data_IF_796112833639
#
_entry.id   IF_796112833639
#
_cell.length_a   1.000
_cell.length_b   1.000
_cell.length_c   1.000
_cell.angle_alpha   90.00
_cell.angle_beta   90.00
_cell.angle_gamma   90.00
#
_symmetry.space_group_name_H-M   'P 1'
#
loop_
_entity.id
_entity.type
_entity.pdbx_description
1 polymer ?
#
# COMPACT_ATOMS: atom_id res chain seq x y z
N UNK A 1 -42.63 -43.16 -18.40
CA UNK A 1 -40.90 -42.95 -18.83
C UNK A 1 -40.75 -41.33 -18.82
N UNK A 2 -40.00 -40.87 -17.68
CA UNK A 2 -38.80 -39.70 -16.87
C UNK A 2 -40.32 -38.90 -16.34
N UNK A 3 -39.88 -39.07 -14.86
CA UNK A 3 -40.37 -39.01 -13.61
C UNK A 3 -38.84 -37.15 -13.57
N UNK A 4 -39.63 -36.10 -13.15
CA UNK A 4 -38.98 -35.52 -12.25
C UNK A 4 -37.65 -35.24 -11.73
N UNK A 5 -36.83 -34.10 -11.91
CA UNK A 5 -35.55 -33.41 -10.28
C UNK A 5 -35.70 -32.37 -11.13
N UNK A 6 -36.11 -31.77 -9.89
CA UNK A 6 -35.56 -29.95 -9.27
C UNK A 6 -34.01 -30.35 -8.78
N UNK A 7 -33.41 -29.22 -9.58
CA UNK A 7 -31.45 -28.84 -9.08
C UNK A 7 -31.89 -28.06 -7.94
N UNK A 8 -31.68 -28.65 -6.85
CA UNK A 8 -31.71 -28.03 -5.57
C UNK A 8 -30.65 -26.91 -5.54
N UNK A 9 -30.46 -25.86 -5.13
CA UNK A 9 -29.17 -25.26 -4.83
C UNK A 9 -28.59 -25.51 -3.87
N UNK A 10 -27.51 -26.57 -3.61
CA UNK A 10 -26.69 -26.48 -2.35
C UNK A 10 -26.24 -25.61 -2.12
N UNK A 11 -26.53 -24.88 -1.16
CA UNK A 11 -25.38 -24.15 0.12
C UNK A 11 -24.81 -25.05 0.47
N UNK A 12 -23.79 -25.25 0.77
CA UNK A 12 -23.29 -26.06 1.51
C UNK A 12 -22.11 -24.79 2.25
N UNK A 13 -22.80 -24.42 3.51
CA UNK A 13 -21.92 -23.76 4.46
C UNK A 13 -20.96 -24.96 5.14
N UNK A 14 -20.00 -24.56 4.46
CA UNK A 14 -18.41 -25.01 4.94
C UNK A 14 -17.73 -23.95 5.99
N UNK A 15 -18.57 -23.90 7.25
CA UNK A 15 -17.15 -23.37 8.30
C UNK A 15 -16.43 -24.69 9.12
N UNK A 16 -15.51 -24.80 8.26
CA UNK A 16 -14.55 -25.22 9.82
C UNK A 16 -13.05 -25.03 9.03
N UNK A 17 -12.53 -24.20 9.79
CA UNK A 17 -11.79 -23.60 11.24
C UNK A 17 -10.28 -24.42 11.11
N UNK A 18 -9.22 -23.77 11.16
CA UNK A 18 -8.00 -23.55 11.85
C UNK A 18 -6.68 -22.79 10.76
N UNK A 19 -6.76 -21.81 10.77
CA UNK A 19 -5.90 -21.42 11.93
C UNK A 19 -7.05 -19.75 12.58
N UNK A 20 -7.69 -19.47 13.34
CA UNK A 20 -7.57 -18.27 13.95
C UNK A 20 -5.70 -17.48 14.34
N UNK A 21 -5.50 -17.07 13.05
CA UNK A 21 -4.53 -15.76 12.85
C UNK A 21 -5.18 -15.39 13.93
N UNK A 22 -4.91 -14.85 14.89
CA UNK A 22 -5.44 -13.74 15.99
C UNK A 22 -4.49 -12.72 15.51
N UNK A 23 -4.61 -11.87 14.14
CA UNK A 23 -4.10 -10.64 13.88
C UNK A 23 -4.62 -10.07 14.65
N UNK A 24 -4.40 -9.20 15.99
CA UNK A 24 -4.01 -7.89 16.40
C UNK A 24 -3.58 -7.13 15.36
N UNK A 25 -3.97 -5.94 15.60
CA UNK A 25 -3.42 -4.73 14.68
C UNK A 25 -2.31 -4.45 14.39
N UNK A 26 -1.73 -4.84 13.76
CA UNK A 26 -0.15 -4.30 13.21
C UNK A 26 -0.62 -2.90 13.06
N UNK A 27 -0.40 -2.18 14.75
CA UNK A 27 0.00 -0.36 14.35
C UNK A 27 1.42 -0.55 13.69
N UNK A 28 0.99 -0.08 12.55
CA UNK A 28 2.03 0.47 11.55
C UNK A 28 2.41 1.80 11.98
N UNK A 29 3.47 2.03 12.76
CA UNK A 29 4.30 3.75 13.92
C UNK A 29 4.80 3.57 12.75
N UNK A 30 4.55 4.73 11.67
CA UNK A 30 5.70 5.38 11.04
C UNK A 30 6.09 6.27 12.30
N UNK A 31 7.63 6.79 11.90
CA UNK A 31 8.15 8.11 12.77
C UNK A 31 7.81 9.02 12.51
N UNK A 32 7.41 9.36 11.16
CA UNK A 32 6.49 10.38 10.73
C UNK A 32 4.90 9.90 10.14
N UNK A 33 4.49 9.98 11.77
CA UNK A 33 2.66 10.15 11.43
C UNK A 33 2.30 11.49 10.71
N UNK A 34 1.85 11.66 9.40
CA UNK A 34 1.57 12.80 9.40
C UNK A 34 -0.02 12.55 10.09
N UNK A 35 -0.65 14.09 10.98
CA UNK A 35 -2.09 13.74 10.97
C UNK A 35 -2.53 13.22 9.98
N UNK A 36 -3.27 11.75 10.19
CA UNK A 36 -3.88 11.14 9.52
C UNK A 36 -5.85 11.81 9.93
N UNK A 37 -6.38 11.59 9.42
CA UNK A 37 -7.71 11.53 9.37
C UNK A 37 -8.31 10.08 9.14
N UNK A 38 -9.50 9.92 9.82
CA UNK A 38 -9.83 8.66 9.54
C UNK A 38 -10.22 8.37 8.15
N UNK A 39 -9.95 9.58 7.34
CA UNK A 39 -10.13 9.34 5.87
C UNK A 39 -8.44 8.90 5.02
N UNK A 40 -7.36 9.45 5.77
CA UNK A 40 -6.06 9.46 5.15
C UNK A 40 -5.73 8.32 5.42
N UNK A 41 -6.28 7.25 6.85
CA UNK A 41 -5.67 6.11 7.04
C UNK A 41 -6.67 4.97 5.89
N UNK A 42 -7.87 5.35 6.03
CA UNK A 42 -8.63 4.22 4.54
C UNK A 42 -8.25 4.42 3.32
N UNK A 43 -8.19 5.73 3.47
CA UNK A 43 -7.51 5.84 1.10
C UNK A 43 -5.97 5.57 1.17
N UNK A 44 -5.01 5.60 2.47
CA UNK A 44 -3.80 4.57 2.01
C UNK A 44 -4.31 2.92 2.43
N UNK A 45 -5.36 2.58 3.30
CA UNK A 45 -5.70 1.58 2.85
C UNK A 45 -5.85 0.53 1.59
N UNK A 46 -6.86 1.66 1.15
CA UNK A 46 -7.46 1.00 -0.48
C UNK A 46 -5.93 1.11 -1.34
N UNK A 47 -5.39 2.25 -1.18
CA UNK A 47 -4.37 1.81 -2.47
C UNK A 47 -3.49 0.51 -1.98
N UNK A 48 -2.80 0.32 -0.10
CA UNK A 48 -2.43 -0.66 -0.17
C UNK A 48 -2.71 -1.83 -0.81
N UNK A 49 -4.43 -2.69 -0.66
CA UNK A 49 -5.09 -3.27 -1.60
C UNK A 49 -4.97 -3.44 -2.64
N UNK A 50 -4.83 -2.07 -3.37
CA UNK A 50 -5.16 -2.29 -4.86
C UNK A 50 -3.76 -2.44 -5.05
N UNK A 51 -2.41 -2.13 -4.21
CA UNK A 51 -1.00 -2.48 -5.08
C UNK A 51 -0.42 -3.58 -4.74
N UNK A 52 -1.28 -4.60 -3.83
CA UNK A 52 -0.78 -5.96 -3.12
C UNK A 52 -1.81 -6.82 -4.66
N UNK A 53 -2.54 -6.79 -4.90
CA UNK A 53 -2.86 -7.19 -4.92
C UNK A 53 -3.17 -7.51 -7.26
N UNK A 54 -2.66 -6.06 -7.04
CA UNK A 54 -2.37 -6.38 -8.55
C UNK A 54 -0.52 -6.71 -8.63
N UNK A 55 -0.04 -6.59 -7.51
CA UNK A 55 1.26 -7.60 -7.54
C UNK A 55 0.95 -8.98 -7.78
N UNK A 56 0.07 -9.52 -6.73
CA UNK A 56 -0.58 -10.97 -7.01
C UNK A 56 -0.52 -11.39 -8.23
N UNK A 57 -1.47 -10.98 -8.58
CA UNK A 57 -2.17 -10.75 -9.75
C UNK A 57 -1.05 -11.02 -11.57
N UNK A 58 0.14 -10.05 -10.90
CA UNK A 58 0.90 -10.07 -12.24
C UNK A 58 2.26 -11.25 -11.53
N UNK A 59 2.25 -12.08 -10.44
CA UNK A 59 3.11 -12.73 -10.20
C UNK A 59 2.66 -14.27 -10.33
N UNK A 60 1.79 -14.43 -11.26
CA UNK A 60 0.86 -15.88 -10.76
C UNK A 60 1.34 -17.24 -11.38
N UNK A 61 2.65 -16.91 -11.81
CA UNK A 61 3.41 -18.07 -12.15
C UNK A 61 4.46 -18.33 -10.62
N UNK A 62 5.03 -16.92 -10.31
CA UNK A 62 5.13 -18.10 -8.63
C UNK A 62 4.20 -17.70 -7.49
N UNK A 63 3.74 -19.16 -7.08
CA UNK A 63 2.90 -19.27 -6.16
C UNK A 63 3.08 -18.43 -4.69
N UNK A 64 4.53 -18.25 -4.78
CA UNK A 64 4.83 -18.31 -3.11
C UNK A 64 4.88 -16.25 -3.17
N UNK A 65 5.51 -15.67 -4.07
CA UNK A 65 5.48 -14.17 -4.54
C UNK A 65 3.58 -13.90 -4.46
N UNK A 66 3.11 -14.74 -5.27
CA UNK A 66 2.19 -14.03 -5.44
C UNK A 66 1.31 -13.94 -4.19
N UNK A 67 1.24 -15.02 -2.88
CA UNK A 67 0.14 -15.18 -1.87
C UNK A 67 0.87 -14.20 -1.06
N UNK A 68 2.45 -13.83 -1.09
CA UNK A 68 3.14 -12.76 -0.06
C UNK A 68 2.43 -12.35 0.27
N UNK A 69 2.27 -11.23 -1.75
CA UNK A 69 1.08 -9.82 -1.80
C UNK A 69 -0.67 -10.34 -1.04
N UNK A 70 -0.86 -11.52 -1.54
CA UNK A 70 -2.08 -11.96 -0.98
C UNK A 70 -1.95 -11.64 0.35
N UNK A 71 -1.40 -11.76 1.36
CA UNK A 71 -0.92 -11.74 2.33
C UNK A 71 -1.48 -10.15 3.20
N UNK A 72 -0.57 -9.54 2.36
CA UNK A 72 0.05 -7.61 2.64
C UNK A 72 -1.24 -7.37 2.59
N UNK A 73 -2.10 -7.72 1.19
CA UNK A 73 -3.73 -6.83 0.86
C UNK A 73 -4.22 -7.41 1.85
N UNK A 74 -4.25 -8.92 2.56
CA UNK A 74 -5.19 -9.34 3.85
C UNK A 74 -5.16 -8.31 5.17
N UNK A 75 -3.82 -8.16 5.43
CA UNK A 75 -3.08 -7.56 6.31
C UNK A 75 -3.87 -6.10 6.47
N UNK A 76 -3.65 -5.23 5.47
CA UNK A 76 -4.10 -3.98 5.10
C UNK A 76 -5.94 -4.04 6.06
N UNK A 77 -6.73 -4.97 5.14
CA UNK A 77 -7.76 -5.10 5.62
C UNK A 77 -8.62 -5.61 7.09
N UNK A 78 -8.28 -4.47 8.07
CA UNK A 78 -8.81 -4.65 9.35
C UNK A 78 -10.18 -4.64 9.88
N UNK A 79 -10.34 -5.73 10.75
CA UNK A 79 -11.53 -5.59 11.38
C UNK A 79 -12.21 -3.91 11.78
N UNK A 80 -11.56 -3.18 12.10
CA UNK A 80 -12.28 -1.98 12.40
C UNK A 80 -12.93 -1.13 11.03
N UNK A 81 -11.97 -1.28 9.91
CA UNK A 81 -11.90 -0.76 8.52
C UNK A 81 -13.68 -1.69 8.10
N UNK A 82 -13.59 -2.92 8.26
CA UNK A 82 -14.94 -3.44 7.71
C UNK A 82 -15.80 -2.90 8.49
N UNK A 83 -15.83 -2.80 9.61
CA UNK A 83 -16.74 -2.16 10.91
C UNK A 83 -17.54 -1.10 10.43
N UNK A 84 -16.28 -0.23 9.86
CA UNK A 84 -16.87 1.30 9.68
C UNK A 84 -17.09 1.35 7.96
N UNK A 85 -16.48 0.53 6.93
CA UNK A 85 -17.56 -0.04 5.29
C UNK A 85 -19.18 -0.48 5.80
N UNK A 86 -19.33 -1.39 6.78
CA UNK A 86 -20.40 -1.94 6.95
C UNK A 86 -21.17 -0.84 7.56
N UNK A 87 -20.90 -0.23 8.21
CA UNK A 87 -21.72 1.03 8.89
C UNK A 87 -22.43 2.26 7.94
N UNK A 88 -21.86 1.79 6.54
CA UNK A 88 -22.19 2.81 5.20
C UNK A 88 -22.61 2.08 4.32
N UNK A 89 -22.35 0.73 4.23
CA UNK A 89 -22.67 -0.35 3.12
C UNK A 89 -22.32 -1.80 3.43
N UNK A 90 -23.14 -2.38 4.20
CA UNK A 90 -23.06 -3.93 4.84
C UNK A 90 -22.34 -4.82 3.33
N UNK A 91 -22.99 -4.69 2.23
CA UNK A 91 -22.89 -5.27 0.78
C UNK A 91 -21.36 -4.91 0.87
N UNK A 92 -20.46 -4.40 0.86
CA UNK A 92 -19.33 -3.88 -0.06
C UNK A 92 -18.47 -4.40 1.70
N UNK A 93 -18.48 -4.06 2.95
CA UNK A 93 -18.26 -5.06 4.03
C UNK A 93 -18.46 -6.38 4.02
N UNK A 94 -19.13 -7.19 3.18
CA UNK A 94 -19.00 -8.53 2.65
C UNK A 94 -18.36 -8.69 1.73
N UNK A 95 -18.65 -8.43 0.42
CA UNK A 95 -18.22 -8.80 -0.87
C UNK A 95 -16.44 -8.68 -0.76
N UNK A 96 -15.87 -7.93 -0.38
CA UNK A 96 -14.62 -7.18 -0.61
C UNK A 96 -13.68 -8.03 0.35
N UNK A 97 -14.36 -8.24 1.46
CA UNK A 97 -13.01 -10.02 2.35
C UNK A 97 -13.06 -11.20 1.25
N UNK A 98 -14.61 -11.38 1.16
CA UNK A 98 -14.42 -12.44 -0.03
C UNK A 98 -13.79 -12.72 -2.04
N UNK A 99 -14.44 -11.34 -2.01
CA UNK A 99 -13.59 -11.16 -3.31
C UNK A 99 -12.14 -11.31 -3.15
N UNK A 100 -11.21 -11.16 -2.36
CA UNK A 100 -9.84 -10.81 -2.08
C UNK A 100 -9.99 -12.94 -1.43
N UNK A 101 -10.72 -13.30 -1.06
CA UNK A 101 -10.58 -14.70 -1.16
C UNK A 101 -10.48 -15.56 -2.13
N UNK A 102 -11.96 -14.81 -3.04
CA UNK A 102 -11.46 -15.47 -4.04
C UNK A 102 -10.33 -15.41 -5.21
N UNK A 103 -10.03 -14.18 -5.32
CA UNK A 103 -8.29 -14.13 -5.86
C UNK A 103 -7.88 -14.86 -5.02
N UNK A 104 -7.54 -14.90 -3.84
CA UNK A 104 -6.16 -16.16 -3.11
C UNK A 104 -6.41 -17.45 -3.84
N UNK A 105 -7.71 -18.09 -4.14
CA UNK A 105 -8.46 -19.41 -4.41
C UNK A 105 -7.86 -19.54 -6.25
N UNK A 106 -7.83 -18.42 -6.78
CA UNK A 106 -7.98 -18.63 -8.07
C UNK A 106 -6.08 -18.65 -8.49
N UNK A 107 -5.34 -17.64 -7.71
CA UNK A 107 -4.03 -17.84 -7.31
C UNK A 107 -3.43 -19.32 -6.99
N UNK A 108 -4.00 -19.79 -6.40
CA UNK A 108 -3.52 -21.22 -5.67
C UNK A 108 -4.42 -22.33 -6.33
N UNK A 109 -5.35 -22.73 -6.99
CA UNK A 109 -5.45 -23.13 -7.98
C UNK A 109 -4.89 -23.01 -9.51
N UNK A 110 -4.52 -22.19 -9.45
CA UNK A 110 -3.47 -21.57 -11.11
C UNK A 110 -4.71 -21.64 -12.02
N UNK A 111 -5.84 -21.00 -12.09
CA UNK A 111 -6.35 -20.47 -12.47
C UNK A 111 -5.86 -19.57 -13.92
N UNK A 112 -6.65 -19.30 -14.66
CA UNK A 112 -5.86 -18.42 -16.03
C UNK A 112 -5.52 -17.08 -15.66
N UNK A 113 -4.78 -16.64 -16.16
CA UNK A 113 -3.95 -15.24 -16.01
C UNK A 113 -5.52 -13.98 -16.22
N UNK A 114 -6.33 -14.39 -17.28
CA UNK A 114 -7.30 -13.81 -17.51
C UNK A 114 -8.31 -13.49 -16.04
N UNK A 115 -9.00 -14.39 -15.70
CA UNK A 115 -9.31 -14.96 -14.79
C UNK A 115 -9.13 -14.26 -13.39
N UNK A 116 -7.33 -14.45 -13.20
CA UNK A 116 -6.94 -13.54 -12.25
C UNK A 116 -7.09 -12.09 -12.05
N UNK A 117 -6.87 -11.70 -13.20
CA UNK A 117 -7.02 -10.12 -13.94
C UNK A 117 -8.32 -9.83 -13.31
N UNK A 118 -9.84 -10.82 -13.98
CA UNK A 118 -10.98 -10.32 -13.04
C UNK A 118 -10.96 -10.00 -11.45
N UNK A 119 -10.73 -11.05 -11.01
CA UNK A 119 -10.36 -10.95 -9.85
C UNK A 119 -10.01 -9.97 -9.55
N UNK A 120 -8.51 -9.66 -9.41
CA UNK A 120 -8.05 -8.15 -9.23
C UNK A 120 -9.00 -6.97 -9.65
N UNK A 121 -9.47 -6.99 -10.65
CA UNK A 121 -10.29 -5.85 -11.32
C UNK A 121 -11.43 -5.81 -10.05
N UNK A 122 -11.98 -6.79 -9.64
CA UNK A 122 -13.32 -6.92 -8.81
C UNK A 122 -13.10 -6.55 -7.42
N UNK A 123 -11.56 -6.61 -6.73
CA UNK A 123 -10.89 -6.09 -5.67
C UNK A 123 -11.42 -4.78 -6.24
N UNK A 124 -10.94 -4.46 -7.18
CA UNK A 124 -10.25 -2.17 -6.88
C UNK A 124 -11.81 -2.04 -7.52
N UNK A 125 -12.66 -2.53 -8.50
CA UNK A 125 -13.66 -2.11 -8.26
C UNK A 125 -14.84 -1.74 -6.93
N UNK A 126 -14.71 -2.52 -6.27
CA UNK A 126 -15.20 -2.58 -4.56
C UNK A 126 -14.65 -2.17 -3.92
N UNK A 127 -13.26 -1.68 -4.05
CA UNK A 127 -12.86 -0.38 -3.19
C UNK A 127 -13.14 1.00 -3.48
N UNK A 128 -13.24 1.06 -4.91
CA UNK A 128 -13.58 2.16 -5.87
C UNK A 128 -15.07 2.19 -5.12
N UNK A 129 -15.81 1.80 -5.27
CA UNK A 129 -17.41 1.59 -4.61
C UNK A 129 -17.16 2.29 -2.79
N UNK A 130 -16.51 1.69 -2.57
CA UNK A 130 -16.08 1.77 -0.96
C UNK A 130 -15.54 3.12 -0.89
N UNK A 131 -14.63 3.82 -1.11
CA UNK A 131 -14.59 5.24 -1.34
C UNK A 131 -15.17 6.33 -1.72
N UNK A 132 -16.17 5.79 -2.68
CA UNK A 132 -17.40 6.74 -3.06
C UNK A 132 -18.70 7.04 -2.11
N UNK A 133 -18.69 5.49 -1.32
CA UNK A 133 -19.47 5.61 -0.37
C UNK A 133 -19.36 5.84 1.23
N UNK A 134 -17.66 6.12 1.16
CA UNK A 134 -17.32 6.02 2.85
C UNK A 134 -17.22 7.88 3.14
N UNK A 135 -16.68 8.05 1.80
CA UNK A 135 -15.71 9.47 2.00
C UNK A 135 -16.72 10.09 1.03
N UNK A 136 -16.87 11.29 1.41
CA UNK A 136 -17.77 12.71 0.80
C UNK A 136 -16.05 12.96 -0.49
N UNK A 137 -16.99 13.37 -1.24
CA UNK A 137 -16.26 13.70 -2.76
C UNK A 137 -14.95 14.90 -2.18
N UNK A 138 -15.73 16.11 -1.54
CA UNK A 138 -15.05 16.88 -1.00
C UNK A 138 -13.62 16.52 -0.52
N UNK A 139 -13.61 15.73 0.66
CA UNK A 139 -12.17 15.12 0.82
C UNK A 139 -11.63 14.06 0.02
N UNK A 140 -12.09 13.32 -0.93
CA UNK A 140 -11.30 12.74 -1.61
C UNK A 140 -10.46 13.72 -2.84
N UNK A 141 -11.53 14.73 -3.40
CA UNK A 141 -10.50 15.63 -3.26
C UNK A 141 -9.38 16.54 -3.17
N UNK A 142 -9.73 16.39 -1.77
CA UNK A 142 -8.66 17.37 -0.92
C UNK A 142 -7.38 17.17 -1.49
N UNK A 143 -6.82 18.03 -1.47
CA UNK A 143 -4.98 17.62 -1.87
C UNK A 143 -3.61 17.96 -0.32
N UNK A 144 -4.64 18.19 0.57
CA UNK A 144 -3.81 17.77 2.04
C UNK A 144 -3.84 16.75 2.27
N UNK A 145 -5.24 15.76 2.39
CA UNK A 145 -5.73 14.68 2.89
C UNK A 145 -4.38 13.51 1.42
N UNK A 146 -5.13 13.66 0.20
CA UNK A 146 -3.94 13.01 -0.88
C UNK A 146 -2.98 13.53 -0.71
N UNK A 147 -1.98 14.10 -0.28
CA UNK A 147 -0.48 14.43 -0.37
C UNK A 147 -0.24 13.94 1.19
N UNK A 148 -1.30 13.44 2.08
CA UNK A 148 -0.98 12.59 3.93
C UNK A 148 -0.92 11.06 3.18
N UNK A 149 -1.83 10.51 2.24
CA UNK A 149 -1.79 9.53 1.46
C UNK A 149 -0.95 9.33 0.71
N UNK A 150 -0.03 10.32 -0.04
CA UNK A 150 0.89 10.35 -0.41
C UNK A 150 2.68 10.07 0.22
N UNK A 151 2.49 10.60 1.32
CA UNK A 151 3.20 10.10 2.37
C UNK A 151 3.30 9.38 3.33
N UNK A 152 2.40 8.58 3.27
CA UNK A 152 1.91 6.99 3.66
C UNK A 152 2.88 6.08 2.98
N UNK A 153 2.33 6.24 1.52
CA UNK A 153 2.99 4.59 0.52
C UNK A 153 4.32 5.60 0.44
N UNK A 154 5.07 6.85 0.70
CA UNK A 154 6.48 6.75 0.59
C UNK A 154 6.73 5.86 1.97
N UNK A 155 6.36 6.32 3.23
CA UNK A 155 6.88 5.53 4.06
C UNK A 155 6.21 3.71 3.77
N UNK A 156 5.22 3.18 3.38
CA UNK A 156 5.61 1.83 2.62
C UNK A 156 6.27 1.81 1.92
N UNK A 157 7.14 2.48 1.08
CA UNK A 157 8.14 1.89 0.27
C UNK A 157 9.22 1.92 0.53
N UNK A 158 9.47 2.61 2.08
CA UNK A 158 10.58 2.44 2.75
C UNK A 158 10.28 1.15 3.74
N UNK A 159 8.87 1.01 4.13
CA UNK A 159 9.60 -0.60 5.18
C UNK A 159 9.89 -1.37 4.12
N UNK A 160 9.08 -1.62 3.50
CA UNK A 160 8.64 -2.85 2.24
C UNK A 160 10.58 -2.66 1.36
N UNK A 161 11.20 -1.53 1.66
CA UNK A 161 12.60 -1.55 1.05
C UNK A 161 13.32 -2.25 2.01
N UNK A 162 13.29 -2.02 3.52
CA UNK A 162 14.21 -2.26 4.40
C UNK A 162 14.02 -3.68 4.46
N UNK A 163 12.49 -4.12 4.47
CA UNK A 163 12.92 -5.95 4.23
C UNK A 163 13.22 -6.80 3.06
N UNK A 164 13.15 -5.93 2.00
CA UNK A 164 13.74 -6.41 1.11
C UNK A 164 15.21 -6.52 0.60
N UNK A 165 15.83 -5.86 1.78
CA UNK A 165 17.32 -6.07 1.67
C UNK A 165 18.14 -6.33 3.43
N UNK A 166 17.41 -6.63 3.92
CA UNK A 166 17.19 -7.34 5.26
C UNK A 166 17.70 -6.21 6.29
N UNK A 167 17.61 -5.03 6.01
CA UNK A 167 17.78 -4.16 6.38
C UNK A 167 17.27 -3.83 8.26
N UNK A 168 18.14 -3.84 9.34
CA UNK A 168 17.54 -4.04 10.44
C UNK A 168 16.86 -2.71 11.23
N UNK A 169 16.85 -1.86 10.96
CA UNK A 169 16.39 -0.62 11.05
C UNK A 169 15.07 -0.18 10.67
N UNK A 170 14.48 0.81 11.70
CA UNK A 170 12.92 1.03 10.84
C UNK A 170 13.16 1.94 10.27
N UNK A 171 13.13 2.33 8.56
CA UNK A 171 13.47 3.36 7.54
C UNK A 171 12.57 4.35 7.07
N UNK A 172 11.78 4.55 8.23
CA UNK A 172 10.45 5.09 8.06
C UNK A 172 11.10 6.53 9.47
N UNK A 173 12.00 6.10 10.21
CA UNK A 173 12.64 6.91 11.33
C UNK A 173 14.02 7.83 10.77
N UNK A 174 13.75 8.82 11.17
CA UNK A 174 15.05 9.68 10.72
C UNK A 174 16.40 9.25 12.08
N UNK A 175 15.55 8.31 13.65
CA UNK A 175 16.55 7.79 13.97
C UNK A 175 17.71 7.15 13.92
N UNK A 176 17.11 6.47 12.84
CA UNK A 176 18.12 5.12 11.94
C UNK A 176 19.06 5.79 11.00
N UNK A 177 18.45 7.32 10.06
CA UNK A 177 19.81 7.90 10.04
C UNK A 177 20.63 8.78 10.84
N UNK A 178 20.58 9.22 11.78
CA UNK A 178 21.21 9.65 13.31
C UNK A 178 22.06 8.34 13.91
N UNK A 179 21.71 7.35 13.98
CA UNK A 179 22.68 6.05 14.43
C UNK A 179 23.74 6.07 13.29
N UNK A 180 23.60 5.58 12.36
CA UNK A 180 24.55 5.55 11.23
C UNK A 180 25.79 6.18 11.29
N UNK A 181 25.63 7.79 11.54
CA UNK A 181 27.00 8.80 11.11
C UNK A 181 28.20 8.57 12.13
N UNK A 182 28.47 7.34 12.86
CA UNK A 182 29.22 7.41 13.80
C UNK A 182 30.10 6.21 13.50
N UNK A 183 29.67 5.17 12.39
CA UNK A 183 30.11 3.51 11.63
C UNK A 183 30.44 3.84 10.07
N UNK A 184 30.18 4.72 9.52
CA UNK A 184 29.96 5.14 7.73
C UNK A 184 30.87 5.88 7.22
N UNK A 185 32.08 6.28 7.67
CA UNK A 185 32.48 6.82 7.03
C UNK A 185 33.49 5.59 6.14
N UNK A 186 32.74 5.28 4.83
CA UNK A 186 33.99 4.03 4.54
C UNK A 186 33.15 2.66 3.34
N UNK A 187 31.78 3.42 2.95
CA UNK A 187 31.10 2.29 2.05
C UNK A 187 30.92 3.52 0.65
N UNK A 188 31.28 3.58 -0.01
CA UNK A 188 31.11 4.39 -1.69
C UNK A 188 30.21 3.24 -1.67
N UNK A 189 28.92 3.98 -2.20
CA UNK A 189 27.88 3.41 -3.66
C UNK A 189 27.88 1.77 -3.85
N UNK A 190 27.23 0.86 -2.84
CA UNK A 190 27.24 -0.26 -3.12
C UNK A 190 26.02 -0.46 -3.31
N UNK A 191 25.34 -1.38 -4.04
CA UNK A 191 23.63 -1.72 -4.55
C UNK A 191 23.56 -2.50 -3.64
N UNK A 192 22.65 -2.72 -2.95
CA UNK A 192 21.78 -3.68 -2.01
C UNK A 192 21.56 -4.69 -2.62
N UNK A 193 21.93 -6.32 -1.59
CA UNK A 193 21.31 -7.25 -2.00
C UNK A 193 20.03 -7.33 -1.64
N UNK A 194 19.07 -7.74 -2.79
CA UNK A 194 17.69 -8.15 -2.44
C UNK A 194 17.22 -9.90 -1.90
N UNK A 195 17.06 -9.71 -0.51
CA UNK A 195 17.17 -10.91 0.22
C UNK A 195 14.93 -11.53 0.22
N UNK A 196 14.46 -10.38 -0.22
CA UNK A 196 13.13 -10.83 -0.43
C UNK A 196 12.50 -10.25 -1.38
N UNK A 197 12.06 -11.06 -2.53
CA UNK A 197 11.40 -10.40 -4.07
C UNK A 197 10.36 -9.74 -3.67
N UNK A 198 9.46 -10.20 -3.09
CA UNK A 198 7.89 -9.54 -3.14
C UNK A 198 7.86 -8.14 -2.32
N UNK A 199 8.62 -8.02 -1.20
CA UNK A 199 9.30 -6.96 -0.09
C UNK A 199 10.26 -5.57 -1.66
N UNK A 200 10.64 -6.31 -2.27
CA UNK A 200 11.19 -5.22 -3.26
C UNK A 200 9.86 -4.99 -4.16
N UNK A 201 9.57 -5.89 -4.63
CA UNK A 201 8.01 -5.41 -5.66
C UNK A 201 7.31 -4.38 -5.21
N UNK A 202 7.07 -4.64 -3.78
CA UNK A 202 5.94 -3.89 -3.25
C UNK A 202 6.26 -2.35 -2.65
N UNK A 203 7.72 -2.01 -2.79
CA UNK A 203 8.34 -1.69 -2.43
C UNK A 203 8.05 -0.51 -3.79
N UNK A 204 9.04 -1.24 -4.47
CA UNK A 204 8.64 -0.25 -5.80
C UNK A 204 7.52 0.48 -6.00
N UNK A 205 6.28 -0.46 -6.27
CA UNK A 205 4.95 -0.75 -6.41
C UNK A 205 4.24 0.92 -5.72
N UNK A 206 5.11 0.44 -4.55
CA UNK A 206 4.06 1.80 -3.67
C UNK A 206 5.11 3.18 -3.83
N UNK A 207 6.31 3.35 -4.07
CA UNK A 207 7.39 4.27 -4.91
C UNK A 207 6.74 4.60 -6.19
N UNK A 208 6.44 3.99 -6.77
CA UNK A 208 5.45 4.52 -8.05
C UNK A 208 4.34 5.14 -8.00
N UNK A 209 3.22 4.70 -7.49
CA UNK A 209 1.96 4.63 -6.85
C UNK A 209 2.08 6.37 -5.81
N UNK A 210 2.80 6.82 -4.81
CA UNK A 210 3.24 7.46 -4.24
C UNK A 210 3.04 9.16 -5.25
N UNK A 211 4.38 8.41 -6.51
CA UNK A 211 4.59 9.52 -7.57
C UNK A 211 3.54 9.92 -8.38
N UNK A 212 3.19 8.58 -8.65
CA UNK A 212 1.03 8.55 -9.77
C UNK A 212 0.32 10.11 -8.75
N UNK A 213 0.17 9.48 -7.62
CA UNK A 213 -0.55 10.12 -6.90
C UNK A 213 -0.53 11.66 -6.20
N UNK A 214 0.97 12.00 -6.33
CA UNK A 214 1.43 13.48 -6.45
C UNK A 214 1.36 13.96 -7.81
N UNK A 215 1.43 13.53 -8.71
CA UNK A 215 1.45 14.19 -10.13
C UNK A 215 -0.38 14.75 -10.09
N UNK A 216 -1.48 13.77 -9.88
CA UNK A 216 -2.77 14.15 -9.43
C UNK A 216 -3.11 15.48 -8.85
N UNK A 217 -2.06 15.69 -7.62
CA UNK A 217 -2.34 16.90 -6.61
C UNK A 217 -1.60 17.92 -7.03
N UNK A 218 -0.27 17.65 -7.74
CA UNK A 218 0.49 18.92 -7.99
C UNK A 218 -0.47 20.18 -8.36
N UNK A 219 -1.36 20.47 -8.90
CA UNK A 219 -1.75 21.68 -9.64
C UNK A 219 -2.39 22.41 -8.58
N UNK A 220 -2.52 21.54 -7.15
CA UNK A 220 -3.76 22.29 -6.51
C UNK A 220 -2.71 22.39 -5.16
N UNK A 221 -1.58 22.31 -5.43
CA UNK A 221 0.00 22.72 -4.31
C UNK A 221 -0.50 24.66 -3.86
N UNK A 222 0.12 24.91 -2.41
CA UNK A 222 -0.37 26.06 -2.16
C UNK A 222 0.05 27.20 -2.78
N UNK A 223 -0.37 28.56 -2.87
CA UNK A 223 0.26 29.52 -3.67
C UNK A 223 1.61 30.07 -3.14
N UNK A 224 3.16 30.28 -3.88
CA UNK A 224 4.02 31.05 -3.44
C UNK A 224 4.59 29.44 -2.63
N UNK A 225 4.27 28.37 -3.30
CA UNK A 225 5.07 27.24 -2.59
C UNK A 225 6.42 26.05 -3.83
N UNK A 226 6.39 27.17 -4.48
CA UNK A 226 7.21 26.89 -6.19
C UNK A 226 8.27 25.73 -6.08
N UNK A 227 8.67 26.77 -4.93
CA UNK A 227 10.09 25.84 -4.81
C UNK A 227 9.93 24.22 -4.22
N UNK A 228 9.33 24.11 -3.35
CA UNK A 228 8.53 22.67 -3.06
C UNK A 228 8.32 21.90 -3.72
N UNK A 229 7.16 22.32 -4.72
CA UNK A 229 6.67 21.08 -6.21
C UNK A 229 8.30 21.26 -7.04
N UNK A 230 8.77 22.39 -6.88
CA UNK A 230 10.01 21.60 -7.63
C UNK A 230 10.93 20.53 -7.69
N UNK A 231 11.16 21.07 -6.28
CA UNK A 231 11.71 19.94 -5.15
C UNK A 231 11.61 18.38 -5.27
N UNK A 232 9.65 18.35 -5.61
CA UNK A 232 9.20 17.03 -5.30
C UNK A 232 9.16 16.40 -6.83
N UNK A 233 8.84 17.39 -7.77
CA UNK A 233 9.16 17.04 -9.61
C UNK A 233 10.41 16.46 -9.66
N UNK A 234 11.40 16.76 -9.34
CA UNK A 234 12.61 16.13 -8.75
C UNK A 234 12.99 14.77 -7.58
N UNK A 235 12.11 14.57 -6.39
CA UNK A 235 12.44 13.57 -5.67
C UNK A 235 11.90 12.28 -6.10
N UNK A 236 10.42 12.39 -6.50
CA UNK A 236 9.90 11.24 -6.77
C UNK A 236 10.53 10.14 -7.99
N UNK A 237 10.96 10.71 -8.89
CA UNK A 237 11.75 10.17 -9.74
C UNK A 237 13.07 9.69 -9.51
N UNK A 238 13.70 10.50 -8.65
CA UNK A 238 15.15 9.95 -8.26
C UNK A 238 14.70 9.24 -6.97
N UNK A 239 13.64 9.28 -6.19
CA UNK A 239 13.26 7.82 -5.10
C UNK A 239 12.60 6.30 -5.44
N UNK A 240 12.10 6.95 -6.93
CA UNK A 240 11.74 5.58 -7.44
C UNK A 240 12.83 4.85 -8.01
N UNK A 241 13.55 5.70 -8.87
CA UNK A 241 15.26 4.81 -9.90
C UNK A 241 16.03 4.65 -8.73
N UNK A 242 15.95 5.35 -7.11
CA UNK A 242 16.88 4.66 -6.04
C UNK A 242 16.84 3.12 -5.95
N UNK A 243 15.59 3.08 -5.72
CA UNK A 243 14.80 2.02 -5.50
C UNK A 243 15.13 0.79 -6.57
N UNK A 244 15.01 0.92 -7.87
CA UNK A 244 15.13 0.28 -9.14
C UNK A 244 16.32 0.01 -9.04
N UNK A 245 17.48 0.77 -8.92
CA UNK A 245 19.12 0.81 -8.75
C UNK A 245 19.23 0.06 -7.44
N UNK A 246 18.27 -0.59 -6.92
CA UNK A 246 18.79 -1.43 -5.22
C UNK A 246 20.12 0.05 -4.34
N UNK A 247 19.64 1.24 -4.49
CA UNK A 247 20.53 2.04 -3.58
C UNK A 247 21.09 1.45 -2.44
N UNK A 248 21.48 1.96 -1.26
CA UNK A 248 21.55 1.75 0.27
C UNK A 248 20.40 2.24 0.55
N UNK A 249 20.16 1.58 1.83
CA UNK A 249 19.07 2.04 2.81
C UNK A 249 19.21 3.58 2.84
N UNK A 250 20.30 4.23 3.47
CA UNK A 250 20.47 5.44 3.67
C UNK A 250 20.50 6.72 2.71
N UNK A 251 20.73 5.86 1.43
CA UNK A 251 20.24 6.91 -0.22
C UNK A 251 18.53 7.36 0.04
N UNK A 252 18.17 6.12 -0.11
CA UNK A 252 17.05 5.85 -0.45
C UNK A 252 15.98 7.07 1.03
N UNK A 253 16.28 6.51 1.88
CA UNK A 253 16.58 7.73 3.18
C UNK A 253 16.35 8.81 3.38
N UNK A 254 17.70 9.08 2.40
CA UNK A 254 17.84 10.98 2.41
C UNK A 254 17.06 11.22 1.63
N UNK A 255 16.62 10.76 0.35
CA UNK A 255 15.53 11.10 -0.65
C UNK A 255 14.17 11.09 0.11
N UNK A 256 13.55 10.33 0.54
CA UNK A 256 12.64 10.48 1.37
C UNK A 256 12.26 11.57 2.38
N UNK A 257 13.04 11.51 3.41
CA UNK A 257 13.07 12.46 5.01
C UNK A 257 13.66 13.72 4.44
N UNK A 258 14.17 14.14 3.69
CA UNK A 258 15.02 15.28 3.27
C UNK A 258 14.06 15.79 2.22
N UNK A 259 13.82 15.65 1.25
CA UNK A 259 13.59 15.97 -0.07
C UNK A 259 11.73 15.39 -0.13
N UNK A 260 11.51 14.28 0.06
CA UNK A 260 10.03 13.92 0.09
C UNK A 260 8.91 14.66 1.03
N UNK A 261 9.01 14.47 2.08
CA UNK A 261 8.32 14.50 3.00
C UNK A 261 8.41 15.95 3.39
N UNK A 262 9.51 16.70 3.05
CA UNK A 262 9.34 18.49 3.52
C UNK A 262 8.67 19.29 2.66
N UNK A 263 8.73 19.01 1.19
CA UNK A 263 8.54 19.35 0.08
C UNK A 263 7.02 18.96 0.39
N UNK A 264 6.53 18.18 0.64
CA UNK A 264 4.83 17.47 0.81
C UNK A 264 4.14 18.66 1.78
N UNK A 265 4.95 18.52 3.44
CA UNK A 265 4.71 19.54 4.22
C UNK A 265 4.39 21.13 3.75
N UNK A 266 5.60 21.45 2.80
CA UNK A 266 5.51 23.30 2.49
C UNK A 266 3.89 23.14 1.31
N UNK A 267 4.07 22.44 0.81
CA UNK A 267 3.80 22.36 -0.69
C UNK A 267 1.83 22.02 -0.65
N UNK A 268 1.55 21.64 0.59
CA UNK A 268 0.13 21.18 1.27
C UNK A 268 -0.13 21.04 2.57
N UNK A 269 0.90 21.99 3.42
CA UNK A 269 0.45 21.71 4.70
C UNK A 269 0.28 20.81 5.51
N UNK A 270 1.24 19.76 5.61
CA UNK A 270 0.73 18.89 5.71
C UNK A 270 1.07 18.78 7.48
N UNK A 271 0.34 18.46 8.15
CA UNK A 271 0.42 18.38 9.90
C UNK A 271 1.47 17.06 10.38
N UNK A 272 2.88 17.28 10.78
CA UNK A 272 3.21 16.07 11.54
C UNK A 272 2.18 15.77 13.26
N UNK A 273 2.16 14.81 13.17
CA UNK A 273 1.59 14.39 14.40
C UNK A 273 2.90 14.89 15.48
N UNK A 274 2.36 14.96 16.68
CA UNK A 274 3.30 15.53 17.99
C UNK A 274 3.48 14.21 18.85
#
# INVERSE_FOLDING_TARGET
>A
MKTILMALAIFASVILLGSAIALGPVNRAYAHTFQGSENVEFLTMVQQIKVETSLAGNNTSDKEVANHHMEHAAEALTNSTLKEIAEKNKRIATDLPSSIEQLKTAIDSGASADEVKQDVQAVSDLLDEAVQIRIEKSQVDNSTIQAAVVANLVNEALEHYGEAVGFEGNMTDMSAMQSENSSMQGNTTTTSTVVSVPNYQSSLAFAEKAQELYQQIKSKALSGTDNAVTGLDGAFPSFVNAIKGKASPMDIMEIAHTKIHPNLITAYNLQVAS
#
